data_IF_220954540086
#
_entry.id   IF_220954540086
#
_cell.length_a   1.000
_cell.length_b   1.000
_cell.length_c   1.000
_cell.angle_alpha   90.00
_cell.angle_beta   90.00
_cell.angle_gamma   90.00
#
_symmetry.space_group_name_H-M   'P 1'
#
loop_
_entity.id
_entity.type
_entity.pdbx_description
1 polymer ?
#
# COMPACT_ATOMS: atom_id res chain seq x y z
N UNK A 1 -1.78 2.10 3.53
CA UNK A 1 -0.77 3.02 2.01
C UNK A 1 -1.61 3.67 1.66
N UNK A 2 -0.75 5.04 1.96
CA UNK A 2 -1.24 5.37 1.22
C UNK A 2 -0.87 5.62 -0.72
N UNK A 3 -1.75 5.84 -1.95
CA UNK A 3 -1.85 4.99 -2.58
C UNK A 3 -0.70 5.51 -3.69
N UNK A 4 -0.24 7.04 -3.66
CA UNK A 4 0.26 7.78 -4.21
C UNK A 4 1.49 7.44 -4.03
N UNK A 5 1.83 8.02 -1.96
CA UNK A 5 3.78 7.09 -2.12
C UNK A 5 4.32 5.91 -2.14
N UNK A 6 3.37 5.40 -2.13
CA UNK A 6 3.87 3.66 -2.52
C UNK A 6 3.17 2.74 -3.52
N UNK A 7 2.82 3.95 -4.62
CA UNK A 7 2.74 3.11 -6.22
C UNK A 7 1.79 2.17 -5.94
N UNK A 8 0.57 2.53 -5.44
CA UNK A 8 -0.54 1.29 -5.64
C UNK A 8 -0.58 1.65 -7.12
N UNK A 9 -1.43 0.41 -7.61
CA UNK A 9 -1.86 -0.05 -9.37
C UNK A 9 -2.98 1.10 -9.52
N UNK A 10 -4.16 1.95 -8.61
CA UNK A 10 -5.21 2.12 -8.71
C UNK A 10 -4.23 3.80 -9.68
N UNK A 11 -5.63 4.47 -10.30
CA UNK A 11 -5.39 5.78 -10.71
C UNK A 11 -4.85 6.97 -9.92
N UNK A 12 -5.10 6.88 -8.51
CA UNK A 12 -4.15 8.26 -7.53
C UNK A 12 -2.74 7.43 -7.05
N UNK A 13 -2.49 6.36 -7.59
CA UNK A 13 -1.23 5.72 -6.74
C UNK A 13 -0.04 5.79 -8.35
N UNK A 14 -0.69 5.94 -9.31
CA UNK A 14 0.37 5.76 -10.81
C UNK A 14 0.65 7.01 -11.22
N UNK A 15 -0.07 8.30 -10.58
CA UNK A 15 0.14 9.50 -11.17
C UNK A 15 1.79 9.89 -10.38
N UNK A 16 2.42 10.85 -11.60
CA UNK A 16 3.65 11.22 -11.07
C UNK A 16 3.73 12.91 -11.40
N UNK A 17 4.39 13.69 -10.38
CA UNK A 17 4.15 15.07 -10.66
C UNK A 17 5.08 15.22 -11.61
N UNK A 18 4.64 16.13 -12.89
CA UNK A 18 5.73 16.42 -13.88
C UNK A 18 6.73 17.13 -13.72
N UNK A 19 6.96 18.12 -11.99
CA UNK A 19 8.25 18.87 -11.67
C UNK A 19 8.91 17.97 -11.06
N UNK A 20 10.14 17.68 -11.26
CA UNK A 20 11.18 17.17 -9.75
C UNK A 20 11.32 15.41 -10.08
N UNK A 21 10.66 15.52 -11.73
CA UNK A 21 10.81 13.62 -11.79
C UNK A 21 11.49 12.56 -11.16
N UNK A 22 12.93 12.92 -11.55
CA UNK A 22 13.78 11.72 -10.89
C UNK A 22 14.23 12.09 -9.40
N UNK A 23 14.02 13.14 -8.39
CA UNK A 23 13.48 12.97 -6.90
C UNK A 23 12.11 11.98 -6.51
N UNK A 24 11.42 12.04 -7.97
CA UNK A 24 9.73 11.50 -7.60
C UNK A 24 10.09 9.69 -7.17
N UNK A 25 10.46 9.51 -8.92
CA UNK A 25 11.25 8.11 -9.18
C UNK A 25 11.71 7.12 -7.90
N UNK A 26 12.74 8.27 -7.78
CA UNK A 26 13.97 7.42 -6.38
C UNK A 26 13.26 7.84 -5.15
N UNK A 27 12.28 8.32 -4.67
CA UNK A 27 11.71 8.51 -3.21
C UNK A 27 10.72 7.09 -3.89
N UNK A 28 9.93 6.96 -4.56
CA UNK A 28 8.86 6.22 -4.83
C UNK A 28 9.53 4.62 -4.52
N UNK A 29 11.06 4.11 -5.40
CA UNK A 29 11.54 3.30 -5.58
C UNK A 29 11.84 2.82 -3.89
N UNK A 30 12.58 3.93 -3.16
CA UNK A 30 12.68 3.73 -1.67
C UNK A 30 11.44 3.15 -0.89
N UNK A 31 10.66 3.92 -1.03
CA UNK A 31 9.32 3.37 -0.66
C UNK A 31 8.72 2.49 -0.64
N UNK A 32 8.92 1.63 -1.96
CA UNK A 32 8.62 0.27 -2.38
C UNK A 32 9.52 -0.90 -1.73
N UNK A 33 10.66 -0.12 -1.79
CA UNK A 33 12.07 -1.14 -1.28
C UNK A 33 11.58 -1.66 -0.12
N UNK A 34 11.64 -0.29 0.75
CA UNK A 34 11.43 -0.95 2.34
C UNK A 34 9.88 -0.92 2.66
N UNK A 35 8.96 -0.54 1.81
CA UNK A 35 7.84 -1.80 2.19
C UNK A 35 7.98 -2.90 2.02
N UNK A 36 8.70 -3.55 0.95
CA UNK A 36 9.05 -4.80 0.50
C UNK A 36 9.69 -5.57 1.78
N UNK A 37 10.92 -5.06 2.40
CA UNK A 37 11.41 -5.15 3.52
C UNK A 37 10.79 -5.63 4.53
N UNK A 38 10.01 -4.53 5.11
CA UNK A 38 9.31 -4.53 6.13
C UNK A 38 8.43 -5.38 6.19
N UNK A 39 7.69 -5.81 4.93
CA UNK A 39 6.81 -6.97 5.22
C UNK A 39 7.29 -8.16 5.32
N UNK A 40 8.48 -8.50 4.82
CA UNK A 40 9.35 -9.71 4.68
C UNK A 40 9.80 -9.62 5.95
N UNK A 41 9.89 -8.78 7.10
CA UNK A 41 10.50 -9.39 7.79
C UNK A 41 8.98 -9.47 9.03
N UNK A 42 8.45 -8.52 8.82
CA UNK A 42 7.52 -9.21 10.18
C UNK A 42 6.37 -10.48 9.42
N UNK A 43 6.73 -11.28 8.14
CA UNK A 43 6.34 -12.42 7.88
C UNK A 43 7.48 -13.06 8.67
N UNK A 44 8.53 -12.94 8.65
CA UNK A 44 9.78 -14.14 9.10
C UNK A 44 9.48 -14.10 10.62
N UNK A 45 9.36 -12.84 11.26
CA UNK A 45 8.60 -12.78 13.03
C UNK A 45 7.75 -13.37 13.01
N UNK A 46 7.12 -14.55 12.14
CA UNK A 46 5.64 -14.80 12.41
C UNK A 46 4.35 -13.82 12.45
N UNK A 47 4.12 -13.05 11.56
CA UNK A 47 3.05 -12.33 11.76
C UNK A 47 2.62 -12.57 10.16
N UNK A 48 0.92 -12.05 10.21
CA UNK A 48 0.54 -11.87 9.42
C UNK A 48 0.55 -10.45 9.16
N UNK A 49 0.56 -10.32 7.83
CA UNK A 49 1.15 -8.69 6.85
C UNK A 49 -0.02 -8.68 6.20
N UNK A 50 -1.52 -7.82 6.08
CA UNK A 50 -2.36 -7.26 5.24
C UNK A 50 -2.26 -5.63 5.28
N UNK A 51 -1.78 -5.30 3.75
CA UNK A 51 -1.71 -3.70 3.36
C UNK A 51 -3.66 -3.30 3.14
N UNK A 52 -3.85 -2.27 3.60
CA UNK A 52 -4.98 -1.60 3.80
C UNK A 52 -4.77 -0.30 2.57
N UNK A 53 -5.17 -0.31 1.44
CA UNK A 53 -4.61 1.39 0.49
C UNK A 53 -5.48 2.38 0.78
N UNK A 54 -5.07 2.93 0.69
CA UNK A 54 -6.37 4.91 0.68
C UNK A 54 -7.35 4.09 0.12
N UNK A 55 -7.06 4.05 -1.43
CA UNK A 55 -8.55 3.90 -2.29
C UNK A 55 -9.63 2.99 -1.78
N UNK A 56 -9.29 2.01 -0.85
CA UNK A 56 -10.01 1.18 -0.18
C UNK A 56 -10.86 1.49 1.03
N UNK A 57 -9.96 2.70 1.56
CA UNK A 57 -11.11 3.25 2.69
C UNK A 57 -12.26 4.60 2.00
N UNK A 58 -12.52 4.34 0.72
CA UNK A 58 -13.73 5.29 0.45
C UNK A 58 -14.72 4.57 1.10
N UNK A 59 -15.82 5.68 0.90
CA UNK A 59 -17.36 5.24 1.72
C UNK A 59 -17.51 3.79 0.70
N UNK A 60 -17.66 4.02 -0.86
CA UNK A 60 -18.01 2.72 -1.56
C UNK A 60 -17.47 1.66 -1.76
N UNK A 61 -16.31 1.15 -0.79
CA UNK A 61 -15.43 0.41 -0.74
C UNK A 61 -15.41 -0.43 0.59
N UNK A 62 -15.82 0.52 1.81
CA UNK A 62 -16.27 -0.25 3.35
C UNK A 62 -16.35 -1.24 3.11
N UNK A 63 -17.83 -2.06 3.02
CA UNK A 63 -18.13 -3.23 2.83
C UNK A 63 -17.42 -4.23 2.15
N UNK A 64 -16.83 -3.92 1.27
CA UNK A 64 -15.72 -4.73 0.84
C UNK A 64 -14.13 -5.11 1.19
N UNK A 65 -13.66 -4.11 2.39
CA UNK A 65 -12.82 -3.67 3.12
C UNK A 65 -13.25 -4.69 4.17
N UNK A 66 -14.26 -4.33 4.57
CA UNK A 66 -14.91 -5.23 5.93
C UNK A 66 -14.93 -6.44 5.69
N UNK A 67 -15.33 -6.85 4.67
CA UNK A 67 -15.28 -8.43 4.66
C UNK A 67 -13.95 -9.21 4.07
N UNK A 68 -12.96 -8.39 3.92
CA UNK A 68 -11.52 -8.64 3.81
C UNK A 68 -10.80 -8.61 4.72
N UNK A 69 -11.12 -7.96 5.94
CA UNK A 69 -10.75 -7.68 7.18
C UNK A 69 -11.36 -8.54 7.90
N UNK A 70 -12.65 -8.97 7.98
CA UNK A 70 -13.04 -10.49 9.07
C UNK A 70 -12.18 -11.90 8.26
N UNK A 71 -12.11 -11.88 6.60
CA UNK A 71 -11.30 -13.09 6.60
C UNK A 71 -9.55 -12.79 6.96
N UNK A 72 -9.29 -11.94 7.13
CA UNK A 72 -7.43 -12.01 7.14
C UNK A 72 -7.66 -12.40 8.65
N UNK A 73 -8.51 -11.34 9.51
CA UNK A 73 -8.21 -12.01 11.31
C UNK A 73 -8.89 -13.22 11.95
N UNK A 74 -9.66 -13.94 10.99
CA UNK A 74 -10.44 -15.31 11.46
C UNK A 74 -9.08 -16.09 11.04
N UNK A 75 -7.79 -15.95 10.40
CA UNK A 75 -6.97 -16.87 10.45
C UNK A 75 -6.32 -17.18 11.50
#
# INVERSE_FOLDING_TARGET
HGCFWHRHACRGGQSTPASRVEYWETKFARNVSRDRRHARELRSAGWSVMVIWECQTRVRKLAALERRLIRFLAQ
#
